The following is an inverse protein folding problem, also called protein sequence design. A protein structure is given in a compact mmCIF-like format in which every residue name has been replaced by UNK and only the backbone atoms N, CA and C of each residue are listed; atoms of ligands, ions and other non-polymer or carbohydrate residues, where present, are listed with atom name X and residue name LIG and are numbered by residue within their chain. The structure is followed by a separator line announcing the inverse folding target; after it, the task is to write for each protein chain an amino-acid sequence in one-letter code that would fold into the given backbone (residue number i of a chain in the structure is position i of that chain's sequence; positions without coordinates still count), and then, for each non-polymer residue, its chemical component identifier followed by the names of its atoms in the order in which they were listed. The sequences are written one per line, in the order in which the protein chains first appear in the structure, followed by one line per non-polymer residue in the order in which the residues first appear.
data_IF_610082195233
#
_entry.id   IF_610082195233
#
_cell.length_a   1.000
_cell.length_b   1.000
_cell.length_c   1.000
_cell.angle_alpha   90.00
_cell.angle_beta   90.00
_cell.angle_gamma   90.00
#
_symmetry.space_group_name_H-M   'P 1'
#
loop_
_entity.id
_entity.type
_entity.pdbx_description
1 polymer ?
#
# COMPACT_ATOMS: atom_id res chain seq x y z
N UNK A 1 -6.48 13.20 -13.17
CA UNK A 1 -6.82 13.86 -12.12
C UNK A 1 -7.14 12.36 -11.33
N UNK A 2 -6.77 11.81 -9.80
CA UNK A 2 -7.49 10.54 -9.19
C UNK A 2 -8.51 10.87 -8.58
N UNK A 3 -9.42 9.99 -8.71
CA UNK A 3 -10.77 10.04 -8.45
C UNK A 3 -11.39 10.24 -6.97
N UNK A 4 -11.50 11.36 -6.93
CA UNK A 4 -12.02 11.09 -4.94
C UNK A 4 -12.59 9.78 -4.11
N UNK A 5 -13.37 9.68 -4.91
CA UNK A 5 -14.37 8.07 -4.70
C UNK A 5 -13.44 7.06 -4.48
N UNK A 6 -12.09 6.95 -5.51
CA UNK A 6 -11.77 5.96 -5.11
C UNK A 6 -10.66 5.86 -4.35
N UNK A 7 -10.08 7.26 -3.83
CA UNK A 7 -9.25 7.14 -2.30
C UNK A 7 -9.96 7.14 -1.65
N UNK A 8 -11.13 7.81 -1.34
CA UNK A 8 -12.20 7.23 -0.31
C UNK A 8 -12.30 5.73 0.14
N UNK A 9 -12.75 4.77 -1.09
CA UNK A 9 -13.13 3.50 -0.82
C UNK A 9 -11.52 2.76 -0.30
N UNK A 10 -10.24 3.26 -1.06
CA UNK A 10 -9.04 2.74 -0.60
C UNK A 10 -8.90 2.94 0.78
N UNK A 11 -8.99 3.92 1.40
CA UNK A 11 -8.87 4.69 2.50
C UNK A 11 -10.40 3.89 3.83
N UNK A 12 -11.08 3.93 3.50
CA UNK A 12 -12.43 3.23 4.28
C UNK A 12 -11.77 1.45 4.41
N UNK A 13 -10.90 1.01 2.79
CA UNK A 13 -10.41 -0.47 2.99
C UNK A 13 -9.29 -0.15 4.20
N UNK A 14 -8.48 0.08 4.16
CA UNK A 14 -7.32 0.46 5.20
C UNK A 14 -7.93 1.40 6.83
N UNK A 15 -9.24 1.54 6.70
CA UNK A 15 -9.09 1.46 8.95
C UNK A 15 -10.24 0.35 9.12
N UNK A 16 -10.31 -0.76 7.76
CA UNK A 16 -10.83 -1.88 8.46
C UNK A 16 -9.76 -2.82 8.23
N UNK A 17 -8.88 -2.95 7.36
CA UNK A 17 -7.88 -4.33 7.80
C UNK A 17 -6.19 -3.45 6.75
N UNK A 18 -5.81 -4.27 6.45
CA UNK A 18 -4.20 -4.35 6.00
C UNK A 18 -4.73 -4.11 4.26
N UNK A 19 -4.37 -3.65 3.69
CA UNK A 19 -4.56 -3.60 2.06
C UNK A 19 -2.97 -3.84 1.17
N UNK A 20 -3.50 -4.72 -0.29
CA UNK A 20 -2.45 -4.55 -0.99
C UNK A 20 -2.73 -3.63 -2.49
N UNK A 21 -1.77 -4.03 -3.67
CA UNK A 21 -2.28 -3.62 -4.80
C UNK A 21 -3.25 -3.56 -5.28
N UNK A 22 -3.61 -5.16 -5.09
CA UNK A 22 -5.14 -5.99 -5.62
C UNK A 22 -5.99 -5.22 -5.21
N UNK A 23 -6.27 -4.41 -4.00
CA UNK A 23 -7.50 -3.89 -3.09
C UNK A 23 -7.55 -2.67 -3.83
N UNK A 24 -6.40 -2.06 -3.84
CA UNK A 24 -6.53 -0.61 -4.87
C UNK A 24 -7.22 -0.75 -6.39
N UNK A 25 -6.09 -1.95 -6.89
CA UNK A 25 -6.64 -2.52 -8.14
C UNK A 25 -8.42 -2.60 -8.56
N UNK A 26 -8.99 -3.22 -7.35
CA UNK A 26 -10.07 -3.37 -7.46
C UNK A 26 -11.24 -2.14 -7.29
N UNK A 27 -10.33 -1.21 -6.61
CA UNK A 27 -11.50 0.03 -6.63
C UNK A 27 -11.65 1.02 -7.89
N UNK A 28 -10.20 0.77 -9.11
CA UNK A 28 -10.14 1.10 -10.16
C UNK A 28 -10.86 0.31 -11.27
N UNK A 29 -11.26 -1.07 -11.27
CA UNK A 29 -11.49 -1.89 -12.00
C UNK A 29 -12.90 -1.20 -12.92
N UNK A 30 -13.52 -0.29 -13.07
CA UNK A 30 -13.99 0.25 -14.06
C UNK A 30 -13.43 1.56 -14.69
N UNK A 31 -12.16 2.03 -14.55
CA UNK A 31 -11.71 2.80 -14.91
C UNK A 31 -10.51 3.03 -16.25
N UNK A 32 -10.02 1.38 -15.98
CA UNK A 32 -9.66 0.66 -17.24
C UNK A 32 -9.63 -0.42 -17.62
N UNK A 33 -9.54 -1.18 -19.09
CA UNK A 33 -9.67 -2.43 -19.44
C UNK A 33 -7.59 -3.45 -18.88
N UNK A 34 -8.54 -4.23 -18.44
CA UNK A 34 -7.66 -5.36 -18.57
C UNK A 34 -6.29 -4.81 -17.00
N UNK A 35 -5.95 -5.64 -16.53
CA UNK A 35 -4.99 -6.16 -15.45
C UNK A 35 -3.54 -4.87 -15.43
N UNK A 36 -2.97 -5.10 -17.06
CA UNK A 36 -1.59 -4.20 -16.83
C UNK A 36 -2.07 -2.71 -16.47
N UNK A 37 -3.23 -1.96 -16.91
CA UNK A 37 -3.95 -0.94 -17.13
C UNK A 37 -4.16 -0.35 -15.65
N UNK A 38 -4.63 -1.30 -15.10
CA UNK A 38 -5.34 -1.44 -13.83
C UNK A 38 -3.65 -1.13 -13.04
N UNK A 39 -2.78 -1.71 -12.78
CA UNK A 39 -1.86 -1.95 -12.51
C UNK A 39 -1.34 -0.38 -12.47
N UNK A 40 -0.98 -0.06 -13.36
CA UNK A 40 -0.72 1.28 -13.53
C UNK A 40 -0.90 2.40 -12.57
N UNK A 41 -1.92 2.66 -12.75
CA UNK A 41 -3.32 3.78 -12.07
C UNK A 41 -3.31 3.01 -10.88
N UNK A 42 -3.27 1.92 -10.16
CA UNK A 42 -3.28 1.43 -9.05
C UNK A 42 -1.89 1.80 -8.25
N UNK A 43 -0.75 1.74 -9.09
CA UNK A 43 0.74 2.23 -8.35
C UNK A 43 0.67 4.11 -8.88
N UNK A 44 -0.21 4.44 -9.43
CA UNK A 44 -0.08 5.95 -9.40
C UNK A 44 -1.18 6.40 -8.07
N UNK A 45 -1.87 5.88 -7.31
CA UNK A 45 -2.81 5.86 -6.27
C UNK A 45 -1.76 5.40 -5.32
N UNK A 46 -1.15 5.10 -5.02
CA UNK A 46 -0.14 4.32 -3.95
C UNK A 46 0.75 5.08 -3.89
N UNK A 47 1.42 5.79 -4.78
CA UNK A 47 2.49 6.72 -5.03
C UNK A 47 2.27 7.78 -4.35
N UNK A 48 1.03 8.64 -4.49
CA UNK A 48 -0.37 9.84 -4.21
C UNK A 48 0.06 9.78 -2.83
N UNK A 49 -0.69 8.23 -2.17
CA UNK A 49 -0.75 8.04 -0.90
C UNK A 49 0.20 7.71 -0.03
N UNK A 50 1.00 7.05 -0.27
CA UNK A 50 2.31 7.06 0.03
C UNK A 50 3.20 8.29 0.56
N UNK A 51 3.08 9.13 -0.31
CA UNK A 51 4.17 10.34 -0.22
C UNK A 51 3.42 11.33 0.94
N UNK A 52 2.05 11.08 0.28
CA UNK A 52 0.90 12.16 1.51
C UNK A 52 1.32 11.30 2.94
N UNK A 53 1.45 10.44 3.42
CA UNK A 53 1.24 10.07 4.62
C UNK A 53 0.41 9.13 5.12
N UNK A 54 -0.60 8.67 4.20
CA UNK A 54 -1.80 8.45 4.45
C UNK A 54 -2.01 6.76 4.51
N UNK A 55 -0.80 6.26 3.60
CA UNK A 55 -0.50 4.94 4.01
C UNK A 55 0.79 4.98 4.11
N UNK A 56 1.31 4.05 4.89
CA UNK A 56 2.48 3.20 5.01
C UNK A 56 2.85 1.87 4.00
N UNK A 57 3.77 1.88 3.51
CA UNK A 57 3.96 0.37 2.74
C UNK A 57 5.08 -0.34 3.40
N UNK A 58 4.91 -1.58 3.73
CA UNK A 58 5.27 -2.73 4.12
C UNK A 58 5.16 -4.08 4.14
N UNK A 59 5.28 -4.95 4.56
CA UNK A 59 5.50 -6.20 4.37
C UNK A 59 4.61 -7.34 5.41
N UNK A 60 3.66 -7.95 4.81
CA UNK A 60 2.42 -8.23 5.93
C UNK A 60 3.26 -10.12 6.17
N UNK A 61 3.98 -10.42 7.54
CA UNK A 61 4.21 -11.41 7.74
C UNK A 61 3.25 -12.41 8.77
N UNK A 62 3.69 -13.67 9.26
CA UNK A 62 3.25 -14.41 10.90
C UNK A 62 2.81 -13.04 11.53
N UNK A 63 3.85 -12.71 12.23
CA UNK A 63 4.33 -11.88 13.29
C UNK A 63 3.25 -10.51 13.20
N UNK A 64 2.75 -9.96 12.06
CA UNK A 64 2.16 -8.97 11.38
C UNK A 64 2.80 -8.25 10.71
N UNK A 65 2.33 -6.94 10.41
CA UNK A 65 2.94 -5.84 9.52
C UNK A 65 4.38 -5.37 10.26
N UNK A 66 5.13 -4.92 8.96
CA UNK A 66 6.43 -4.53 9.08
C UNK A 66 6.53 -3.40 8.28
N UNK A 67 6.76 -2.06 8.59
CA UNK A 67 7.03 -1.25 7.41
C UNK A 67 8.19 -1.25 6.91
N UNK A 68 8.49 -0.59 6.06
CA UNK A 68 9.58 -0.65 4.97
C UNK A 68 10.63 0.14 5.56
N UNK A 69 11.99 -0.04 5.73
CA UNK A 69 12.81 0.72 6.19
C UNK A 69 13.54 1.88 5.31
N UNK A 70 12.64 2.57 4.78
CA UNK A 70 12.85 3.45 2.85
C UNK A 70 11.94 4.92 3.40
N UNK A 71 12.35 6.09 3.27
CA UNK A 71 11.31 6.64 2.83
C UNK A 71 10.25 6.75 2.41
N UNK A 72 9.29 7.79 2.26
CA UNK A 72 8.00 7.63 2.00
C UNK A 72 8.26 7.67 0.36
N UNK A 73 9.35 8.70 -0.12
CA UNK A 73 9.31 9.03 -1.63
C UNK A 73 10.26 7.50 -2.09
N UNK A 74 11.40 6.86 -1.40
CA UNK A 74 12.10 5.62 -2.05
C UNK A 74 11.26 4.54 -1.93
N UNK A 75 9.88 4.54 -0.90
CA UNK A 75 9.04 3.59 -1.24
C UNK A 75 8.08 3.81 -2.33
N UNK A 76 7.56 5.12 -2.60
CA UNK A 76 6.75 5.24 -3.63
C UNK A 76 7.45 4.99 -5.05
N UNK A 77 8.64 5.80 -5.23
CA UNK A 77 9.32 4.92 -6.02
C UNK A 77 9.44 3.46 -6.48
N UNK A 78 9.82 2.76 -5.07
CA UNK A 78 9.68 1.38 -5.49
C UNK A 78 8.75 0.32 -6.27
N UNK A 79 7.66 0.86 -5.42
CA UNK A 79 6.16 0.62 -5.73
C UNK A 79 6.26 0.76 -7.16
N UNK A 80 6.45 2.47 -7.58
CA UNK A 80 5.57 2.45 -8.79
C UNK A 80 6.93 1.90 -10.27
N UNK A 81 7.99 1.54 -9.62
CA UNK A 81 8.83 0.83 -11.06
C UNK A 81 8.64 -0.53 -10.67
N UNK A 82 8.11 -1.43 -9.64
CA UNK A 82 7.94 -3.08 -9.56
C UNK A 82 6.42 -3.06 -10.68
N UNK A 83 5.53 -2.07 -10.02
CA UNK A 83 3.80 -2.25 -10.63
C UNK A 83 4.37 -1.63 -12.15
N UNK A 84 5.11 -0.91 -12.79
CA UNK A 84 5.49 -1.07 -14.05
C UNK A 84 5.78 -2.38 -14.77
N UNK A 85 7.11 -2.67 -14.15
CA UNK A 85 7.65 -3.77 -14.66
C UNK A 85 6.45 -5.12 -14.52
N UNK A 86 6.04 -4.92 -13.45
CA UNK A 86 4.69 -6.08 -13.78
C UNK A 86 3.88 -5.78 -14.56
N UNK A 87 3.89 -4.99 -15.02
CA UNK A 87 2.41 -4.38 -16.00
C UNK A 87 3.18 -4.55 -17.38
N UNK A 88 4.30 -4.45 -17.59
CA UNK A 88 4.94 -4.55 -18.98
C UNK A 88 5.47 -6.07 -19.05
N UNK A 89 5.57 -7.09 -18.16
CA UNK A 89 6.11 -8.16 -18.28
C UNK A 89 4.33 -8.84 -18.19
N UNK A 90 3.43 -8.23 -18.07
CA UNK A 90 2.31 -9.09 -18.34
C UNK A 90 1.69 -10.16 -17.25
N UNK A 91 2.62 -9.78 -15.99
CA UNK A 91 2.38 -10.63 -14.72
C UNK A 91 1.46 -10.54 -14.25
N UNK A 92 0.81 -11.72 -13.75
CA UNK A 92 -0.18 -11.39 -12.21
C UNK A 92 -0.21 -11.73 -11.15
N UNK A 93 -0.63 -9.82 -10.77
CA UNK A 93 -0.69 -9.51 -9.25
C UNK A 93 -1.17 -10.42 -8.17
N UNK A 94 -0.78 -11.18 -7.56
CA UNK A 94 -0.95 -11.75 -6.25
C UNK A 94 -0.91 -10.52 -4.78
N UNK A 95 -1.92 -10.90 -4.24
CA UNK A 95 -1.99 -10.34 -2.52
C UNK A 95 -0.41 -10.34 -2.37
N UNK A 96 -0.23 -9.15 -2.04
CA UNK A 96 1.54 -8.63 -1.15
C UNK A 96 2.44 -8.65 -2.01
N UNK A 97 2.03 -8.62 -3.43
CA UNK A 97 3.01 -9.23 -4.67
C UNK A 97 3.96 -8.06 -4.56
N UNK A 98 3.53 -7.01 -4.53
CA UNK A 98 4.31 -5.33 -4.54
C UNK A 98 4.57 -5.18 -3.32
N UNK A 99 3.60 -4.48 -2.24
CA UNK A 99 3.46 -4.07 -0.81
C UNK A 99 2.37 -4.45 -0.37
N UNK A 100 2.28 -4.79 0.47
CA UNK A 100 1.31 -4.47 1.73
C UNK A 100 1.17 -2.73 2.10
N UNK A 101 0.27 -2.37 2.97
CA UNK A 101 0.14 -1.45 3.28
C UNK A 101 -0.89 -1.22 4.83
N UNK A 102 -0.66 -0.05 5.24
CA UNK A 102 -1.16 -0.14 6.77
C UNK A 102 -1.69 1.22 6.92
N UNK A 103 -2.64 1.57 8.06
CA UNK A 103 -2.26 3.34 8.54
C UNK A 103 -1.69 3.80 9.41
N UNK A 104 -0.49 4.80 9.38
CA UNK A 104 0.14 5.53 10.18
C UNK A 104 0.25 5.42 11.96
N UNK A 105 -1.46 5.44 11.67
CA UNK A 105 -1.87 5.85 13.04
C UNK A 105 -2.17 4.09 13.95
N UNK A 106 -2.05 3.12 13.05
CA UNK A 106 -1.91 1.67 13.88
C UNK A 106 -0.81 1.23 14.03
N UNK A 107 0.23 2.14 12.78
CA UNK A 107 1.85 2.00 13.28
C UNK A 107 2.35 2.33 14.47
N UNK A 108 1.94 3.39 14.62
CA UNK A 108 2.23 4.33 15.71
C UNK A 108 1.78 4.19 17.48
N UNK A 109 0.36 3.14 17.44
CA UNK A 109 -0.20 2.41 18.26
C UNK A 109 0.66 1.42 18.79
N UNK A 110 0.76 0.39 17.62
CA UNK A 110 1.69 -0.75 17.77
C UNK A 110 3.19 -0.63 18.32
N UNK A 111 3.73 0.39 17.90
CA UNK A 111 5.11 1.11 18.39
C UNK A 111 5.19 1.53 19.84
N UNK A 112 3.93 2.59 20.08
CA UNK A 112 3.51 2.49 22.08
C UNK A 112 3.47 1.41 22.57
N UNK A 113 2.76 0.26 22.21
CA UNK A 113 2.85 -0.77 23.10
C UNK A 113 3.28 -1.71 23.44
N UNK A 114 4.76 -1.77 21.91
CA UNK A 114 6.28 -2.77 22.22
C UNK A 114 6.88 -1.87 23.25
N UNK A 115 7.22 -0.50 23.29
CA UNK A 115 8.06 0.41 24.43
C UNK A 115 7.30 0.22 25.75
N UNK A 116 5.76 0.09 25.98
CA UNK A 116 5.49 0.10 27.23
C UNK A 116 5.65 -1.54 27.68
N UNK A 117 5.80 -2.37 26.77
CA UNK A 117 5.67 -3.83 26.79
C UNK A 117 7.56 -4.03 28.15
N UNK A 118 8.40 -2.75 26.86
CA UNK A 118 10.09 -2.60 27.50
C UNK A 118 10.38 -2.27 28.77
N UNK A 119 10.14 -2.57 29.63
CA UNK A 119 10.82 -1.93 31.12
C UNK A 119 11.81 -1.63 31.12
N UNK A 120 12.40 0.01 31.05
CA UNK A 120 13.86 0.24 31.13
C UNK A 120 14.47 -0.35 32.58
N UNK A 121 15.39 -1.28 32.42
CA UNK A 121 16.44 -2.33 33.25
C UNK A 121 17.18 -0.69 34.30
#
# INVERSE_FOLDING_TARGET
MIDNEIVEGVMESAEDDYIDMTDIMHYIRDQADGSPARLRIAATVADKLVREGRIVPGDLTREGFYPWLTSPDESADRITSESNLWADERKEVHFGTIAWFDLPSRIAARAADRDAATPSE
#
